data_IF_740138124967
#
_entry.id   IF_740138124967
#
_cell.length_a   1.000
_cell.length_b   1.000
_cell.length_c   1.000
_cell.angle_alpha   90.00
_cell.angle_beta   90.00
_cell.angle_gamma   90.00
#
_symmetry.space_group_name_H-M   'P 1'
#
loop_
_entity.id
_entity.type
_entity.pdbx_description
1 polymer ?
#
# COMPACT_ATOMS: atom_id res chain seq x y z
N UNK A 1 23.82 -9.56 4.23
CA UNK A 1 22.53 -8.09 5.25
C UNK A 1 21.98 -7.04 4.50
N UNK A 2 21.58 -6.77 3.65
CA UNK A 2 21.17 -6.21 2.43
C UNK A 2 19.90 -6.77 2.89
N UNK A 3 19.20 -7.98 2.59
CA UNK A 3 17.73 -8.10 1.83
C UNK A 3 16.73 -8.42 3.07
N UNK A 4 17.14 -8.58 4.32
CA UNK A 4 16.77 -8.50 5.53
C UNK A 4 16.23 -7.56 5.96
N UNK A 5 17.42 -6.23 5.45
CA UNK A 5 17.50 -4.82 6.26
C UNK A 5 15.83 -4.11 5.34
N UNK A 6 16.24 -4.53 3.70
CA UNK A 6 15.24 -3.85 2.71
C UNK A 6 13.92 -5.28 3.43
N UNK A 7 13.36 -5.95 3.72
CA UNK A 7 12.63 -6.62 3.81
C UNK A 7 11.72 -5.80 5.23
N UNK A 8 11.99 -5.70 6.25
CA UNK A 8 11.86 -4.88 7.67
C UNK A 8 11.91 -3.75 7.15
N UNK A 9 12.18 -2.73 6.39
CA UNK A 9 12.06 -1.59 6.13
C UNK A 9 10.47 -1.50 5.65
N UNK A 10 10.91 -2.20 3.84
CA UNK A 10 9.58 -2.14 3.51
C UNK A 10 8.07 -2.78 4.33
N UNK A 11 8.30 -3.40 5.13
CA UNK A 11 7.35 -3.88 6.24
C UNK A 11 6.75 -2.82 7.34
N UNK A 12 7.84 -2.16 7.61
CA UNK A 12 7.77 -0.78 8.36
C UNK A 12 6.80 0.44 7.65
N UNK A 13 7.51 0.81 6.64
CA UNK A 13 7.23 1.60 5.60
C UNK A 13 5.28 1.08 4.94
N UNK A 14 4.87 0.00 4.81
CA UNK A 14 3.77 -0.34 4.32
C UNK A 14 2.72 -0.22 5.95
N UNK A 15 3.40 -0.54 7.06
CA UNK A 15 2.73 0.27 8.24
C UNK A 15 2.23 1.31 8.61
N UNK A 16 3.07 2.17 8.35
CA UNK A 16 2.92 3.45 8.41
C UNK A 16 2.05 4.46 7.39
N UNK A 17 2.44 3.78 6.18
CA UNK A 17 1.03 4.05 4.65
C UNK A 17 -0.09 3.65 5.65
N UNK A 18 -0.37 2.20 5.58
CA UNK A 18 -1.89 2.49 6.47
C UNK A 18 -1.78 3.31 7.66
N UNK A 19 -1.09 3.36 8.55
CA UNK A 19 -1.44 4.39 9.95
C UNK A 19 -2.01 5.70 9.09
N UNK A 20 -1.14 6.50 8.04
CA UNK A 20 -1.61 7.71 7.43
C UNK A 20 -2.82 7.17 6.45
N UNK A 21 -2.95 6.22 5.81
CA UNK A 21 -4.51 6.49 4.84
C UNK A 21 -5.52 6.35 6.14
N UNK A 22 -5.17 5.53 7.68
CA UNK A 22 -6.48 5.53 8.64
C UNK A 22 -6.46 7.04 8.93
N UNK A 23 -5.35 7.70 10.01
CA UNK A 23 -4.97 8.84 10.13
C UNK A 23 -6.41 9.93 9.02
N UNK A 24 -6.00 9.84 7.67
CA UNK A 24 -6.49 10.68 6.37
C UNK A 24 -8.17 10.38 6.53
N UNK A 25 -7.79 9.26 6.59
CA UNK A 25 -10.10 8.80 6.68
C UNK A 25 -10.37 9.31 7.80
N UNK A 26 -9.73 9.19 8.80
CA UNK A 26 -10.71 9.20 10.74
C UNK A 26 -10.57 10.50 10.31
N UNK A 27 -9.75 11.93 9.89
CA UNK A 27 -9.70 13.45 9.60
C UNK A 27 -10.65 13.66 8.53
N UNK A 28 -10.84 13.37 7.55
CA UNK A 28 -11.93 12.99 6.77
C UNK A 28 -13.44 12.87 7.64
N UNK A 29 -13.74 11.49 8.09
CA UNK A 29 -15.14 11.50 9.02
C UNK A 29 -15.18 12.48 9.92
N UNK A 30 -13.80 13.41 10.83
CA UNK A 30 -14.01 14.23 11.66
C UNK A 30 -14.08 15.63 11.59
N UNK A 31 -13.33 15.78 10.19
CA UNK A 31 -13.17 17.43 10.25
C UNK A 31 -14.32 17.83 8.63
N UNK A 32 -14.40 16.80 7.92
CA UNK A 32 -15.67 17.43 6.76
C UNK A 32 -16.66 17.36 7.52
N UNK A 33 -16.90 18.79 7.14
CA UNK A 33 -18.37 19.55 7.28
C UNK A 33 -18.79 18.58 6.31
N UNK A 34 -20.12 18.85 6.89
CA UNK A 34 -20.98 18.21 6.28
C UNK A 34 -21.87 19.41 5.26
N UNK A 35 -20.90 19.15 4.08
CA UNK A 35 -21.08 20.40 3.35
C UNK A 35 -22.48 19.58 2.02
N UNK A 36 -22.61 18.74 2.15
CA UNK A 36 -24.15 17.95 1.71
C UNK A 36 -25.07 18.74 1.56
N UNK A 37 -25.27 19.57 2.22
CA UNK A 37 -26.63 20.79 2.70
C UNK A 37 -26.12 22.45 2.10
N UNK A 38 -25.19 22.08 1.38
CA UNK A 38 -25.00 23.41 0.39
C UNK A 38 -24.94 23.19 -1.01
N UNK A 39 -24.82 22.02 -1.63
CA UNK A 39 -24.93 21.80 -3.08
C UNK A 39 -25.31 20.26 -3.54
N UNK A 40 -26.61 21.17 -4.04
CA UNK A 40 -27.53 19.67 -4.59
C UNK A 40 -27.00 19.20 -6.03
N UNK A 41 -25.84 18.75 -6.29
CA UNK A 41 -25.60 18.45 -7.61
C UNK A 41 -24.30 17.14 -7.07
N UNK A 42 -24.80 15.76 -6.52
CA UNK A 42 -24.15 14.45 -6.78
C UNK A 42 -24.72 13.94 -6.42
N UNK A 43 -25.18 12.27 -6.57
CA UNK A 43 -25.95 11.40 -6.63
C UNK A 43 -24.68 10.78 -5.58
N UNK A 44 -24.87 10.94 -4.37
CA UNK A 44 -24.33 10.28 -3.05
C UNK A 44 -25.02 9.25 -2.88
N UNK A 45 -24.12 8.17 -2.80
CA UNK A 45 -24.63 6.49 -2.70
C UNK A 45 -23.26 5.58 -3.64
N UNK A 46 -23.01 5.76 -4.58
CA UNK A 46 -22.51 4.44 -5.17
C UNK A 46 -20.55 4.43 -5.02
N UNK A 47 -20.44 5.56 -5.43
CA UNK A 47 -19.28 6.59 -5.71
C UNK A 47 -18.21 6.28 -4.61
N UNK A 48 -19.06 6.55 -3.47
CA UNK A 48 -18.00 6.94 -2.31
C UNK A 48 -18.25 5.33 -1.61
N UNK A 49 -18.95 4.91 -1.94
CA UNK A 49 -19.04 3.29 -1.61
C UNK A 49 -17.50 2.76 -1.53
N UNK A 50 -17.87 2.48 -3.24
CA UNK A 50 -16.99 2.18 -4.00
C UNK A 50 -15.47 2.55 -3.20
N UNK A 51 -15.27 3.81 -3.36
CA UNK A 51 -14.21 4.17 -2.92
C UNK A 51 -13.59 3.26 -1.14
N UNK A 52 -14.26 4.19 -0.49
CA UNK A 52 -14.43 3.48 0.76
C UNK A 52 -13.87 1.85 0.83
N UNK A 53 -14.27 0.97 0.02
CA UNK A 53 -14.37 -0.30 -0.22
C UNK A 53 -12.92 -0.71 -0.77
N UNK A 54 -12.37 0.12 -1.63
CA UNK A 54 -11.16 0.25 -2.51
C UNK A 54 -10.04 0.21 -1.52
N UNK A 55 -10.09 1.49 -0.61
CA UNK A 55 -9.38 1.88 0.57
C UNK A 55 -9.38 0.92 1.62
N UNK A 56 -10.57 0.07 2.02
CA UNK A 56 -10.17 -0.80 3.26
C UNK A 56 -9.57 -2.21 2.35
N UNK A 57 -9.86 -2.54 1.29
CA UNK A 57 -9.70 -3.39 0.47
C UNK A 57 -7.47 -3.22 0.67
N UNK A 58 -7.16 -2.14 -0.11
CA UNK A 58 -5.98 -1.33 0.54
C UNK A 58 -4.96 -1.95 1.68
N UNK A 59 -5.55 -1.00 2.67
CA UNK A 59 -5.44 -1.42 3.87
C UNK A 59 -5.33 -3.02 4.04
N UNK A 60 -6.18 -3.72 4.18
CA UNK A 60 -5.65 -5.18 4.02
C UNK A 60 -4.70 -5.84 3.20
N UNK A 61 -4.33 -5.57 1.82
CA UNK A 61 -3.65 -5.76 1.06
C UNK A 61 -2.09 -5.44 1.60
N UNK A 62 -1.84 -4.61 2.28
CA UNK A 62 -0.91 -3.38 2.46
C UNK A 62 -0.48 -4.13 4.65
N UNK A 63 -1.24 -4.15 4.68
CA UNK A 63 -1.07 -5.19 6.58
C UNK A 63 -0.75 -6.78 6.30
N UNK A 64 -1.50 -7.03 5.33
CA UNK A 64 -0.82 -8.25 4.87
C UNK A 64 0.15 -8.97 4.13
N UNK A 65 0.64 -7.87 3.35
CA UNK A 65 1.97 -8.23 2.95
C UNK A 65 3.18 -7.47 3.69
N UNK A 66 3.01 -6.42 4.85
CA UNK A 66 3.76 -6.25 5.72
C UNK A 66 4.21 -7.61 6.68
N UNK A 67 2.72 -8.27 7.18
CA UNK A 67 3.15 -9.29 7.83
C UNK A 67 4.14 -10.27 7.41
N UNK A 68 3.32 -10.67 6.44
CA UNK A 68 4.57 -11.60 5.35
C UNK A 68 5.89 -11.23 5.18
N UNK A 69 6.33 -9.97 5.40
CA UNK A 69 7.60 -9.59 5.18
C UNK A 69 8.60 -9.46 6.57
N UNK A 70 7.88 -8.83 7.94
CA UNK A 70 8.27 -8.70 9.07
C UNK A 70 8.28 -9.94 10.04
N UNK A 71 6.90 -10.20 9.99
CA UNK A 71 6.47 -11.72 10.91
C UNK A 71 6.87 -13.38 10.49
N UNK A 72 8.15 -13.58 11.00
CA UNK A 72 8.52 -15.06 10.69
C UNK A 72 7.61 -16.03 11.44
N UNK A 73 6.35 -15.84 12.34
CA UNK A 73 5.48 -17.00 12.10
C UNK A 73 4.10 -16.73 11.35
N UNK A 74 4.31 -15.67 10.27
CA UNK A 74 3.31 -15.57 9.66
C UNK A 74 3.98 -15.55 8.08
N UNK A 75 4.96 -15.98 7.39
CA UNK A 75 5.80 -16.19 6.53
C UNK A 75 5.73 -16.98 6.13
N UNK A 76 4.89 -18.11 6.67
CA UNK A 76 4.86 -19.50 5.99
C UNK A 76 3.49 -20.10 6.10
N UNK A 77 2.97 -19.35 6.24
CA UNK A 77 1.01 -19.38 6.56
C UNK A 77 0.05 -19.16 5.77
N UNK A 78 -0.56 -19.62 5.25
CA UNK A 78 -1.65 -19.68 3.48
C UNK A 78 -1.17 -20.48 2.55
N UNK A 79 -1.91 -20.57 1.54
CA UNK A 79 -1.36 -21.44 0.21
C UNK A 79 -0.55 -20.14 -0.29
N UNK A 80 0.71 -21.07 -1.21
CA UNK A 80 1.46 -20.14 -1.86
C UNK A 80 1.21 -19.36 -3.26
N UNK A 81 0.11 -19.63 -3.43
CA UNK A 81 -0.92 -18.38 -4.33
C UNK A 81 -1.07 -17.27 -3.50
N UNK A 82 -1.63 -17.34 -2.51
CA UNK A 82 -1.93 -16.49 -2.01
C UNK A 82 -1.24 -15.57 -1.10
N UNK A 83 0.16 -15.82 -0.81
CA UNK A 83 0.97 -14.85 -0.75
C UNK A 83 1.67 -14.39 -1.98
N UNK A 84 1.99 -14.85 -3.18
CA UNK A 84 2.21 -14.44 -4.25
C UNK A 84 1.33 -13.34 -4.83
N UNK A 85 -0.32 -13.83 -4.67
CA UNK A 85 -1.18 -12.52 -4.88
C UNK A 85 -0.81 -11.33 -3.72
N UNK A 86 -0.88 -11.49 -2.87
CA UNK A 86 -0.69 -10.34 -1.52
C UNK A 86 0.35 -9.64 -1.66
N UNK A 87 1.37 -10.16 -2.00
CA UNK A 87 2.80 -9.49 -2.35
C UNK A 87 2.73 -8.57 -3.41
N UNK A 88 1.61 -9.70 -4.99
CA UNK A 88 1.88 -8.76 -6.12
C UNK A 88 0.78 -7.48 -6.12
N UNK A 89 -0.16 -8.04 -5.31
CA UNK A 89 -1.07 -6.92 -4.91
C UNK A 89 -0.73 -5.21 -4.69
N UNK A 90 0.06 -5.67 -3.44
CA UNK A 90 1.04 -4.65 -2.59
C UNK A 90 1.52 -3.60 -3.54
N UNK A 91 2.61 -4.50 -4.46
CA UNK A 91 3.63 -4.21 -5.17
C UNK A 91 2.41 -2.85 -6.27
N UNK A 92 1.71 -3.92 -6.77
CA UNK A 92 0.98 -2.71 -7.68
C UNK A 92 0.30 -1.84 -7.27
N UNK A 93 0.04 -2.12 -6.11
CA UNK A 93 -0.72 -0.65 -5.41
C UNK A 93 0.49 0.73 -4.92
N UNK A 94 1.50 -0.23 -4.65
CA UNK A 94 2.53 0.89 -4.53
C UNK A 94 3.06 1.30 -5.79
N UNK A 95 2.72 1.05 -6.64
CA UNK A 95 3.57 1.37 -8.32
C UNK A 95 2.45 2.63 -8.45
N UNK A 96 1.08 2.08 -8.28
CA UNK A 96 -0.32 3.25 -8.29
C UNK A 96 0.30 4.13 -7.73
N UNK A 97 0.50 4.39 -6.77
CA UNK A 97 0.76 5.19 -5.33
C UNK A 97 1.85 6.14 -5.62
N UNK A 98 2.54 5.87 -6.38
CA UNK A 98 4.58 6.38 -7.05
C UNK A 98 3.77 6.86 -8.14
N UNK A 99 3.34 6.83 -9.06
CA UNK A 99 2.74 7.28 -10.14
C UNK A 99 1.61 8.67 -10.21
N UNK A 100 1.09 8.08 -9.05
CA UNK A 100 -0.31 9.30 -8.25
C UNK A 100 0.40 10.32 -8.09
N UNK A 101 1.44 10.07 -6.34
CA UNK A 101 2.24 10.78 -6.07
C UNK A 101 2.85 11.64 -7.09
N UNK A 102 3.74 11.30 -8.25
CA UNK A 102 4.77 11.98 -9.14
C UNK A 102 3.93 12.35 -9.79
N UNK A 103 2.43 12.05 -10.44
CA UNK A 103 1.75 13.23 -11.19
C UNK A 103 1.08 14.48 -10.39
N UNK A 104 1.34 14.10 -9.00
CA UNK A 104 0.93 15.40 -8.47
C UNK A 104 1.90 16.49 -8.27
N UNK A 105 2.94 15.51 -8.06
CA UNK A 105 4.11 16.25 -7.95
C UNK A 105 4.49 17.60 -9.06
N UNK A 106 4.45 16.70 -10.18
CA UNK A 106 4.78 17.39 -11.05
C UNK A 106 3.41 18.63 -12.14
N UNK A 107 2.28 18.72 -11.30
CA UNK A 107 1.33 19.18 -11.39
C UNK A 107 0.95 20.57 -10.51
N UNK A 108 1.82 20.83 -9.61
CA UNK A 108 1.46 21.42 -8.30
C UNK A 108 3.11 22.26 -8.69
N UNK A 109 2.93 24.11 -8.24
CA UNK A 109 3.84 24.61 -8.04
C UNK A 109 4.83 24.31 -6.97
N UNK A 110 6.24 25.00 -7.68
CA UNK A 110 6.87 24.46 -6.11
C UNK A 110 7.05 25.30 -5.16
N UNK A 111 6.18 24.15 -3.38
CA UNK A 111 5.68 24.07 -2.14
C UNK A 111 6.35 22.96 -1.82
N UNK A 112 5.72 22.72 -0.16
CA UNK A 112 5.69 21.40 0.47
C UNK A 112 4.91 20.32 -0.08
N UNK A 113 3.64 20.61 -0.74
CA UNK A 113 3.20 19.47 -1.42
C UNK A 113 4.34 18.47 -2.17
N UNK A 114 5.23 19.07 -2.98
CA UNK A 114 6.33 18.20 -3.87
C UNK A 114 7.55 17.67 -2.85
N UNK A 115 7.07 18.16 -1.59
CA UNK A 115 8.21 17.38 -0.85
C UNK A 115 7.53 15.73 -0.33
N UNK A 116 6.33 16.05 -0.05
CA UNK A 116 5.58 15.35 0.75
C UNK A 116 5.64 13.92 -0.39
N UNK A 117 4.95 14.90 -1.30
CA UNK A 117 4.86 13.86 -2.90
C UNK A 117 6.22 12.87 -3.35
N UNK A 118 7.32 14.09 -2.72
CA UNK A 118 8.71 12.84 -3.11
C UNK A 118 9.47 11.71 -2.18
N UNK A 119 8.51 12.23 -0.68
CA UNK A 119 8.69 11.11 -0.03
C UNK A 119 8.22 10.14 0.20
N UNK A 120 6.65 10.20 -0.31
CA UNK A 120 5.66 9.25 -0.94
C UNK A 120 6.35 8.51 -1.87
N UNK A 121 6.63 9.24 -3.00
CA UNK A 121 7.53 8.17 -4.02
C UNK A 121 8.59 7.45 -3.60
N UNK A 122 9.53 7.62 -2.62
CA UNK A 122 10.43 7.09 -1.71
C UNK A 122 10.35 6.02 -1.30
N UNK A 123 9.10 6.25 -0.18
CA UNK A 123 8.60 5.17 0.31
C UNK A 123 7.85 4.07 -0.58
N UNK A 124 7.06 4.31 -1.69
CA UNK A 124 6.85 3.57 -2.26
C UNK A 124 7.45 2.63 -3.44
N UNK A 125 8.88 2.99 -3.64
CA UNK A 125 9.68 2.32 -4.05
C UNK A 125 10.58 1.58 -3.28
N UNK A 126 10.39 1.77 -2.29
CA UNK A 126 11.46 0.77 -1.08
C UNK A 126 10.10 -0.21 -0.81
N UNK A 127 8.95 -0.03 -0.46
CA UNK A 127 8.00 -1.40 -0.07
C UNK A 127 7.81 -1.89 -1.34
N UNK A 128 7.59 -1.36 -2.97
CA UNK A 128 7.81 -2.08 -4.01
C UNK A 128 8.75 -2.97 -3.97
N UNK A 129 10.44 -2.49 -3.62
CA UNK A 129 11.38 -3.57 -3.93
C UNK A 129 11.31 -4.47 -2.73
N UNK A 130 11.13 -4.44 -1.57
CA UNK A 130 10.83 -5.12 -0.63
C UNK A 130 9.84 -6.57 -1.21
N UNK A 131 8.44 -6.03 -1.60
CA UNK A 131 7.68 -7.07 -2.06
C UNK A 131 7.86 -7.69 -3.08
N UNK A 132 8.44 -7.19 -3.99
CA UNK A 132 9.30 -7.74 -4.95
C UNK A 132 10.44 -9.28 -4.78
N UNK A 133 11.36 -8.44 -4.08
CA UNK A 133 12.30 -9.63 -3.16
C UNK A 133 11.61 -10.96 -2.12
N UNK A 134 10.21 -10.12 -1.64
CA UNK A 134 9.13 -11.62 -1.32
C UNK A 134 8.75 -12.57 -1.99
N UNK A 135 8.29 -11.85 -3.29
CA UNK A 135 8.13 -12.34 -4.35
C UNK A 135 9.08 -13.51 -5.11
N UNK A 136 9.84 -13.01 -5.09
CA UNK A 136 11.27 -14.27 -5.96
C UNK A 136 11.54 -15.05 -5.26
N UNK A 137 11.26 -14.89 -3.69
CA UNK A 137 11.32 -15.88 -2.10
C UNK A 137 10.52 -17.02 -2.30
N UNK A 138 9.64 -16.62 -2.43
CA UNK A 138 8.20 -17.49 -2.86
C UNK A 138 8.24 -18.04 -4.12
N UNK A 139 8.63 -17.72 -4.97
CA UNK A 139 9.20 -18.20 -6.65
C UNK A 139 10.13 -19.75 -5.90
N UNK A 140 10.61 -19.08 -5.64
CA UNK A 140 12.65 -19.66 -5.69
C UNK A 140 12.07 -20.78 -4.68
N UNK A 141 11.18 -20.95 -3.44
CA UNK A 141 10.67 -22.27 -2.90
C UNK A 141 9.37 -22.95 -3.70
N UNK A 142 8.93 -22.92 -4.01
CA UNK A 142 7.71 -22.85 -4.93
C UNK A 142 8.52 -24.13 -5.86
N UNK A 143 9.81 -23.64 -6.86
CA UNK A 143 10.85 -24.45 -7.46
C UNK A 143 11.50 -26.02 -6.89
N UNK A 144 11.52 -25.49 -5.48
CA UNK A 144 12.41 -26.09 -5.04
C UNK A 144 11.82 -27.66 -4.47
N UNK A 145 10.26 -27.05 -4.23
CA UNK A 145 9.09 -28.38 -3.54
C UNK A 145 8.95 -28.71 -4.92
N UNK A 146 8.92 -28.65 -6.26
CA UNK A 146 8.33 -29.24 -7.32
C UNK A 146 9.81 -30.21 -8.35
N UNK A 147 10.64 -30.01 -7.21
CA UNK A 147 11.91 -31.05 -7.95
C UNK A 147 12.25 -32.09 -6.44
N UNK A 148 11.78 -31.66 -5.60
CA UNK A 148 12.06 -33.07 -4.31
C UNK A 148 10.91 -34.23 -4.78
#
# INVERSE_FOLDING_TARGET
>A
MTPLFLRRAGAAILGLEVAYLLLMQLSMAVFMVDTSEIDHTESAGSGALLFLGAEAAAVLVLLWAAALLALPSFADKGPTWARVAGLGLATAVQVLGAWSATANALAQDAGPDVVINGVMVLFAVIASAACLLGLRGEFRRTELTATA
#
